data_IF_759733872015
#
_entry.id   IF_759733872015
#
_cell.length_a   1.000
_cell.length_b   1.000
_cell.length_c   1.000
_cell.angle_alpha   90.00
_cell.angle_beta   90.00
_cell.angle_gamma   90.00
#
_symmetry.space_group_name_H-M   'P 1'
#
loop_
_entity.id
_entity.type
_entity.pdbx_description
1 polymer ?
#
# COMPACT_ATOMS: atom_id res chain seq x y z
N UNK A 1 0.60 -5.12 -33.47
CA UNK A 1 1.64 -4.77 -32.36
C UNK A 1 2.17 -5.81 -30.78
N UNK A 2 3.14 -6.70 -31.11
CA UNK A 2 3.28 -7.78 -30.45
C UNK A 2 3.71 -7.22 -28.82
N UNK A 3 3.17 -8.25 -27.64
CA UNK A 3 3.57 -8.39 -26.51
C UNK A 3 5.27 -8.14 -26.41
N UNK A 4 5.92 -8.83 -26.80
CA UNK A 4 7.09 -8.86 -26.95
C UNK A 4 7.90 -7.53 -27.15
N UNK A 5 7.35 -6.93 -28.11
CA UNK A 5 8.01 -5.53 -27.93
C UNK A 5 7.82 -4.66 -27.08
N UNK A 6 6.54 -4.25 -26.75
CA UNK A 6 6.65 -3.57 -25.21
C UNK A 6 7.01 -3.74 -24.14
N UNK A 7 7.56 -5.26 -24.17
CA UNK A 7 8.40 -5.30 -22.68
C UNK A 7 9.74 -4.73 -23.16
N UNK A 8 10.65 -4.83 -24.21
CA UNK A 8 12.00 -4.34 -24.79
C UNK A 8 11.65 -3.40 -24.46
N UNK A 9 10.39 -2.24 -25.15
CA UNK A 9 10.23 -0.96 -25.01
C UNK A 9 10.03 -0.34 -23.74
N UNK A 10 9.43 -1.19 -22.74
CA UNK A 10 9.87 -0.45 -21.18
C UNK A 10 10.75 -0.50 -20.54
N UNK A 11 11.70 -1.20 -20.99
CA UNK A 11 13.31 -1.83 -20.47
C UNK A 11 14.02 -0.95 -20.80
N UNK A 12 13.92 -0.22 -21.97
CA UNK A 12 15.00 0.81 -22.81
C UNK A 12 14.77 2.27 -22.05
N UNK A 13 13.49 2.62 -22.50
CA UNK A 13 13.28 3.95 -21.35
C UNK A 13 13.41 3.80 -19.98
N UNK A 14 13.46 2.92 -19.05
CA UNK A 14 13.82 2.74 -17.97
C UNK A 14 15.27 3.30 -18.23
N UNK A 15 16.46 2.69 -18.70
CA UNK A 15 17.74 2.30 -18.68
C UNK A 15 17.73 4.31 -18.84
N UNK A 16 17.31 4.33 -20.23
CA UNK A 16 17.65 6.13 -20.62
C UNK A 16 17.29 7.31 -19.67
N UNK A 17 15.86 6.51 -18.77
CA UNK A 17 15.24 7.83 -17.69
C UNK A 17 16.42 8.15 -16.53
N UNK A 18 16.78 6.34 -15.66
CA UNK A 18 18.54 6.44 -15.12
C UNK A 18 20.16 7.17 -15.64
N UNK A 19 19.94 6.94 -17.36
CA UNK A 19 21.56 7.75 -17.35
C UNK A 19 21.19 9.13 -17.82
N UNK A 20 19.83 9.71 -17.69
CA UNK A 20 19.25 11.10 -17.72
C UNK A 20 19.48 11.62 -16.38
N UNK A 21 18.93 10.91 -15.30
CA UNK A 21 19.06 11.36 -13.91
C UNK A 21 20.88 11.73 -13.69
N UNK A 22 21.80 10.50 -14.25
CA UNK A 22 23.29 10.77 -13.78
C UNK A 22 23.81 11.56 -14.56
N UNK A 23 23.46 11.95 -15.47
CA UNK A 23 24.02 12.94 -16.39
C UNK A 23 23.35 14.40 -15.60
N UNK A 24 22.29 14.40 -15.47
CA UNK A 24 21.80 15.74 -14.10
C UNK A 24 22.42 16.24 -13.22
N UNK A 25 22.99 14.76 -12.37
CA UNK A 25 23.55 14.85 -11.35
C UNK A 25 25.10 15.39 -11.60
N UNK A 26 25.51 14.29 -12.38
CA UNK A 26 27.01 15.14 -12.27
C UNK A 26 27.28 16.53 -13.03
N UNK A 27 26.19 16.70 -13.82
CA UNK A 27 26.52 18.40 -14.03
C UNK A 27 26.17 18.93 -13.29
N UNK A 28 25.37 19.14 -12.05
CA UNK A 28 25.30 19.82 -11.30
C UNK A 28 26.42 19.76 -10.11
N UNK A 29 26.84 18.67 -9.81
CA UNK A 29 27.87 18.69 -9.22
C UNK A 29 29.56 18.97 -9.70
N UNK A 30 29.64 19.55 -11.01
CA UNK A 30 30.55 20.24 -11.80
C UNK A 30 30.61 21.63 -11.83
N UNK A 31 28.90 21.69 -12.13
CA UNK A 31 28.70 23.39 -11.15
C UNK A 31 29.37 23.95 -9.92
N UNK A 32 29.25 23.36 -9.07
CA UNK A 32 29.35 23.90 -7.88
C UNK A 32 30.97 23.32 -7.16
N UNK A 33 31.90 22.28 -7.90
CA UNK A 33 33.18 22.48 -8.45
C UNK A 33 33.54 23.70 -8.66
N UNK A 34 33.09 24.01 -9.93
CA UNK A 34 33.06 25.56 -10.60
C UNK A 34 33.10 26.93 -9.93
N UNK A 35 31.95 26.83 -9.02
CA UNK A 35 32.21 28.11 -7.80
C UNK A 35 31.11 29.15 -9.02
N UNK A 36 30.19 28.63 -9.28
CA UNK A 36 29.11 29.14 -10.30
C UNK A 36 28.04 29.16 -9.40
N UNK A 37 27.89 28.33 -8.68
CA UNK A 37 26.50 27.94 -7.79
C UNK A 37 27.09 28.37 -6.39
N UNK A 38 26.72 30.02 -5.58
CA UNK A 38 26.55 30.55 -4.64
C UNK A 38 26.28 29.27 -3.19
N UNK A 39 27.83 29.51 -2.43
CA UNK A 39 27.70 28.17 -1.17
C UNK A 39 26.05 28.39 -0.27
N UNK A 40 25.52 29.24 -0.42
CA UNK A 40 24.30 29.57 0.13
C UNK A 40 23.13 28.54 -0.65
N UNK A 41 23.23 28.33 -1.93
CA UNK A 41 22.07 27.96 -2.28
C UNK A 41 22.79 26.19 -2.62
N UNK A 42 23.83 25.85 -2.62
CA UNK A 42 24.18 24.33 -2.93
C UNK A 42 24.00 23.39 -1.70
N UNK A 43 23.93 24.35 -0.55
CA UNK A 43 23.51 23.40 0.27
C UNK A 43 22.32 22.86 0.28
N UNK A 44 21.30 23.32 -0.25
CA UNK A 44 19.81 23.67 -0.38
C UNK A 44 19.55 22.33 -1.33
N UNK A 45 20.29 22.86 -2.76
CA UNK A 45 20.51 21.94 -4.09
C UNK A 45 21.01 20.07 -3.71
N UNK A 46 21.32 20.12 -2.82
CA UNK A 46 22.82 18.84 -2.47
C UNK A 46 22.19 18.43 -0.81
N UNK A 47 20.25 18.41 -0.84
CA UNK A 47 19.91 18.36 0.44
C UNK A 47 18.88 16.75 -0.28
N UNK A 48 18.66 16.06 0.58
CA UNK A 48 17.92 14.77 0.85
C UNK A 48 16.77 14.95 0.30
N UNK A 49 15.98 15.89 0.39
CA UNK A 49 14.84 16.46 -0.37
C UNK A 49 14.76 16.51 -1.54
N UNK A 50 15.89 16.99 -1.92
CA UNK A 50 15.93 16.96 -3.79
C UNK A 50 15.99 15.86 -4.30
N UNK A 51 16.26 14.50 -3.24
CA UNK A 51 16.41 12.91 -3.95
C UNK A 51 14.95 12.52 -3.59
N UNK A 52 14.12 13.29 -2.94
CA UNK A 52 12.79 13.23 -2.73
C UNK A 52 12.02 14.12 -3.70
N UNK A 53 12.69 14.99 -4.11
CA UNK A 53 11.68 15.48 -5.44
C UNK A 53 12.16 14.69 -6.59
N UNK A 54 13.41 14.47 -6.63
CA UNK A 54 13.64 13.82 -7.84
C UNK A 54 13.17 12.71 -8.28
N UNK A 55 13.14 11.42 -7.03
CA UNK A 55 12.32 10.40 -7.12
C UNK A 55 10.90 10.75 -7.42
N UNK A 56 10.25 11.83 -6.77
CA UNK A 56 8.95 12.05 -7.15
C UNK A 56 8.73 12.12 -8.33
N UNK A 57 9.69 13.17 -9.14
CA UNK A 57 9.29 13.60 -10.91
C UNK A 57 9.80 12.38 -11.33
N UNK A 58 10.75 11.68 -11.27
CA UNK A 58 10.99 10.31 -11.86
C UNK A 58 9.59 9.05 -12.02
N UNK A 59 9.03 9.20 -11.10
CA UNK A 59 7.86 8.42 -10.83
C UNK A 59 6.60 9.12 -11.70
N UNK A 60 6.57 10.18 -11.88
CA UNK A 60 5.59 11.42 -12.77
C UNK A 60 6.05 10.72 -13.88
N UNK A 61 7.23 11.08 -14.50
CA UNK A 61 7.78 10.71 -15.98
C UNK A 61 7.77 9.46 -16.87
N UNK A 62 7.72 8.33 -15.73
CA UNK A 62 7.93 6.73 -15.78
C UNK A 62 6.45 6.02 -15.85
N UNK A 63 5.40 7.04 -15.50
CA UNK A 63 4.36 7.23 -15.11
C UNK A 63 3.67 5.72 -14.86
N UNK A 64 4.86 5.37 -13.44
CA UNK A 64 4.28 4.16 -12.86
C UNK A 64 3.36 4.11 -11.68
N UNK A 65 3.27 5.64 -11.12
CA UNK A 65 2.23 6.06 -9.99
C UNK A 65 2.26 7.60 -10.01
N UNK A 66 1.81 8.75 -11.18
CA UNK A 66 1.96 10.04 -11.26
C UNK A 66 1.53 10.99 -9.45
N UNK A 67 0.38 9.82 -9.12
CA UNK A 67 -0.16 10.14 -7.69
C UNK A 67 1.14 10.44 -6.38
N UNK A 68 1.59 9.02 -5.99
CA UNK A 68 3.16 8.93 -5.56
C UNK A 68 4.40 9.79 -6.37
N UNK A 69 4.79 9.95 -6.54
CA UNK A 69 5.20 11.31 -7.69
C UNK A 69 4.94 12.56 -7.14
N UNK A 70 3.56 13.08 -7.47
CA UNK A 70 2.95 13.95 -6.94
C UNK A 70 3.21 14.65 -5.23
N UNK A 71 3.07 13.41 -4.49
CA UNK A 71 2.94 13.11 -3.06
C UNK A 71 4.44 13.52 -2.34
N UNK A 72 5.15 12.89 -2.92
CA UNK A 72 6.73 12.92 -3.17
C UNK A 72 7.16 14.45 -3.06
N UNK A 73 6.76 14.52 -4.72
CA UNK A 73 7.60 16.78 -5.05
C UNK A 73 6.71 17.29 -3.67
N UNK A 74 5.55 17.21 -3.41
CA UNK A 74 4.71 18.10 -1.96
C UNK A 74 5.60 18.03 -1.24
N UNK A 75 6.21 16.61 -0.51
CA UNK A 75 6.79 16.94 1.02
C UNK A 75 8.05 17.25 0.64
N UNK A 76 8.55 17.05 -0.17
CA UNK A 76 10.32 17.41 -0.60
C UNK A 76 10.14 19.31 -0.47
N UNK A 77 9.20 19.74 -1.48
CA UNK A 77 9.09 20.96 -1.78
C UNK A 77 8.49 22.06 -0.08
N UNK A 78 8.00 20.68 0.77
CA UNK A 78 7.59 21.27 1.84
C UNK A 78 8.68 21.58 2.61
N UNK A 79 9.40 20.43 3.07
CA UNK A 79 10.71 20.53 3.60
C UNK A 79 12.09 21.40 3.18
N UNK A 80 11.84 21.36 1.85
CA UNK A 80 12.98 22.37 1.49
C UNK A 80 12.93 24.16 1.70
N UNK A 81 10.88 24.19 1.54
CA UNK A 81 10.98 25.79 1.75
C UNK A 81 11.57 26.53 3.50
N UNK A 82 11.65 25.87 4.55
CA UNK A 82 12.59 26.15 5.49
C UNK A 82 13.92 26.81 5.16
N UNK A 83 14.85 25.95 4.07
CA UNK A 83 16.11 26.22 3.86
C UNK A 83 16.18 27.36 2.91
N UNK A 84 15.77 27.98 2.02
CA UNK A 84 15.27 28.41 0.45
C UNK A 84 14.81 30.06 1.22
N UNK A 85 14.22 30.16 2.60
CA UNK A 85 13.83 31.31 3.24
C UNK A 85 14.33 31.60 4.33
N UNK A 86 15.01 32.59 4.97
CA UNK A 86 15.93 32.70 5.95
C UNK A 86 14.86 33.40 6.74
N UNK A 87 13.66 32.42 7.44
CA UNK A 87 12.34 32.62 7.99
C UNK A 87 13.14 33.06 9.51
N UNK A 88 12.48 33.93 10.51
CA UNK A 88 12.80 33.95 11.58
C UNK A 88 12.30 33.05 12.74
N UNK A 89 12.64 32.68 13.88
CA UNK A 89 12.92 31.23 14.99
C UNK A 89 11.29 31.31 15.04
N UNK A 90 10.34 32.31 14.82
CA UNK A 90 9.05 32.51 15.78
C UNK A 90 8.37 31.35 14.71
N UNK A 91 8.60 31.13 13.46
CA UNK A 91 7.98 30.32 12.29
C UNK A 91 8.52 29.16 12.27
N UNK A 92 9.54 28.65 12.93
CA UNK A 92 10.00 27.23 12.64
C UNK A 92 9.33 26.29 13.89
N UNK A 93 8.14 26.91 14.64
CA UNK A 93 7.92 26.32 15.21
C UNK A 93 6.31 25.62 14.67
N UNK A 94 5.84 26.69 13.15
CA UNK A 94 4.57 26.25 13.15
C UNK A 94 4.80 25.61 12.00
N UNK A 95 6.17 25.12 11.40
CA UNK A 95 6.12 24.08 10.60
C UNK A 95 5.66 22.51 11.07
N UNK A 96 5.38 21.91 12.42
CA UNK A 96 4.75 20.83 12.99
C UNK A 96 3.59 21.02 12.66
N UNK A 97 2.44 22.30 13.13
CA UNK A 97 1.45 21.99 12.50
C UNK A 97 1.53 22.02 11.30
N UNK A 98 1.71 22.78 10.38
CA UNK A 98 1.67 22.83 9.29
C UNK A 98 2.22 21.06 8.27
N UNK A 99 2.98 20.38 9.12
CA UNK A 99 2.88 19.13 8.76
C UNK A 99 1.75 18.19 8.91
N UNK A 100 0.73 18.48 10.15
CA UNK A 100 -0.20 18.06 10.54
C UNK A 100 -1.59 18.60 9.44
N UNK A 101 -1.31 19.49 9.36
CA UNK A 101 -2.36 20.02 8.06
C UNK A 101 -2.20 19.36 6.46
N UNK A 102 -0.54 19.49 6.42
CA UNK A 102 -0.54 18.62 5.05
C UNK A 102 -1.08 17.33 5.30
N UNK A 103 -0.39 16.46 6.10
CA UNK A 103 -0.88 15.11 6.32
C UNK A 103 -2.41 14.61 6.04
N UNK A 104 -2.93 15.51 6.92
CA UNK A 104 -4.55 15.73 7.34
C UNK A 104 -4.78 16.00 5.31
N UNK A 105 -4.84 16.68 4.94
CA UNK A 105 -5.27 17.41 3.43
C UNK A 105 -5.07 16.36 2.81
N UNK A 106 -3.68 15.70 2.89
CA UNK A 106 -2.91 14.57 1.81
C UNK A 106 -3.84 13.34 2.33
N UNK A 107 -4.50 12.47 2.94
CA UNK A 107 -5.03 12.00 3.98
C UNK A 107 -6.56 12.37 3.62
N UNK A 108 -7.05 13.21 3.33
CA UNK A 108 -8.84 13.54 2.71
C UNK A 108 -8.01 13.47 0.95
N UNK A 109 -6.94 13.63 0.37
CA UNK A 109 -6.53 13.66 -1.23
C UNK A 109 -6.23 12.58 -1.66
N UNK A 110 -5.96 11.63 -0.58
CA UNK A 110 -5.53 9.92 -0.93
C UNK A 110 -7.24 9.33 -0.84
N UNK A 111 -7.59 10.02 -2.11
CA UNK A 111 -9.06 8.99 -2.32
C UNK A 111 -8.46 7.60 -2.91
N UNK A 112 -8.36 6.61 -1.83
CA UNK A 112 -8.35 5.13 -1.58
C UNK A 112 -9.91 5.12 -2.58
N UNK A 113 -9.37 4.42 -3.77
CA UNK A 113 -10.47 3.78 -4.83
C UNK A 113 -10.66 2.50 -3.70
N UNK A 114 -10.91 2.32 -2.63
CA UNK A 114 -11.67 1.45 -1.81
C UNK A 114 -12.31 2.15 -0.43
N UNK A 115 -13.97 2.24 -0.68
CA UNK A 115 -14.63 3.09 -0.24
C UNK A 115 -15.08 3.07 1.51
N UNK A 116 -14.25 4.10 1.72
CA UNK A 116 -15.21 4.51 3.76
C UNK A 116 -16.12 4.91 2.86
N UNK A 117 -17.27 4.24 3.03
CA UNK A 117 -18.70 3.94 3.59
C UNK A 117 -19.78 2.96 3.58
N UNK A 118 -19.94 2.48 4.86
CA UNK A 118 -20.63 1.31 4.87
C UNK A 118 -22.02 1.51 3.70
N UNK A 119 -22.73 0.41 3.20
CA UNK A 119 -23.89 0.37 2.11
C UNK A 119 -23.13 0.24 0.63
N UNK A 120 -23.21 -0.95 0.04
CA UNK A 120 -23.38 -1.28 -1.25
C UNK A 120 -22.52 -1.28 -2.04
N UNK A 121 -21.52 -1.35 -2.87
CA UNK A 121 -21.26 -2.57 -3.84
C UNK A 121 -19.80 -2.73 -3.90
N UNK A 122 -19.12 -3.28 -2.69
CA UNK A 122 -18.35 -4.36 -2.86
C UNK A 122 -19.00 -5.49 -3.77
N UNK A 123 -18.01 -5.40 -5.61
CA UNK A 123 -18.10 -6.31 -6.47
C UNK A 123 -18.27 -7.51 -5.34
N UNK A 124 -19.55 -8.40 -5.26
CA UNK A 124 -20.11 -9.34 -4.79
C UNK A 124 -18.74 -10.71 -4.11
N UNK A 125 -18.10 -10.50 -5.20
CA UNK A 125 -16.86 -11.38 -5.69
C UNK A 125 -15.21 -10.84 -4.63
N UNK A 126 -15.01 -9.61 -4.30
CA UNK A 126 -13.94 -9.10 -3.57
C UNK A 126 -14.09 -8.02 -2.26
N UNK A 127 -13.40 -8.50 -1.27
CA UNK A 127 -14.08 -7.88 -0.29
C UNK A 127 -12.96 -6.69 0.10
N UNK A 128 -13.74 -5.52 0.51
CA UNK A 128 -12.91 -4.30 0.66
C UNK A 128 -13.24 -3.70 2.23
N UNK A 129 -12.56 -4.09 2.94
CA UNK A 129 -12.80 -3.60 4.82
C UNK A 129 -11.97 -2.68 5.10
N UNK A 130 -12.29 -1.55 5.58
CA UNK A 130 -11.16 -0.90 6.49
C UNK A 130 -12.03 -0.30 7.20
N UNK A 131 -11.73 -0.78 8.86
CA UNK A 131 -11.87 -0.77 10.12
C UNK A 131 -11.38 0.00 10.96
N UNK A 132 -11.16 1.41 11.27
CA UNK A 132 -10.34 2.19 12.08
C UNK A 132 -10.37 1.83 13.65
N UNK A 133 -11.80 1.41 14.12
CA UNK A 133 -12.34 1.70 15.67
C UNK A 133 -13.73 0.57 15.76
N UNK A 134 -13.04 -0.16 16.24
CA UNK A 134 -14.40 -1.47 16.86
C UNK A 134 -14.67 -2.65 16.27
N UNK A 135 -15.60 -3.32 15.42
CA UNK A 135 -15.44 -4.45 14.37
C UNK A 135 -16.69 -4.37 13.74
N UNK A 136 -16.28 -5.31 12.78
CA UNK A 136 -17.69 -5.72 11.74
C UNK A 136 -17.72 -7.13 11.36
N UNK A 137 -18.76 -8.03 11.20
CA UNK A 137 -19.23 -9.29 10.91
C UNK A 137 -19.96 -9.15 9.31
N UNK A 138 -19.63 -9.88 8.30
CA UNK A 138 -19.44 -9.36 6.92
C UNK A 138 -19.36 -11.16 6.39
N UNK A 139 -20.73 -11.23 6.13
CA UNK A 139 -21.36 -12.94 4.95
C UNK A 139 -20.67 -12.24 3.72
N UNK A 140 -20.44 -12.91 2.76
CA UNK A 140 -20.00 -13.21 1.47
C UNK A 140 -20.27 -14.00 1.04
N UNK A 141 -21.24 -14.23 0.23
CA UNK A 141 -22.05 -14.87 -0.90
C UNK A 141 -22.14 -15.11 -2.24
N UNK A 142 -21.14 -14.71 -2.80
CA UNK A 142 -20.42 -14.60 -4.26
C UNK A 142 -20.19 -16.22 -4.47
N UNK A 143 -20.53 -16.20 -6.28
CA UNK A 143 -20.25 -17.30 -6.59
C UNK A 143 -19.03 -17.64 -7.18
N UNK A 144 -18.52 -16.56 -7.31
CA UNK A 144 -17.44 -16.77 -7.85
C UNK A 144 -15.95 -15.70 -7.27
N UNK A 145 -15.63 -16.19 -5.50
CA UNK A 145 -15.04 -15.54 -4.80
C UNK A 145 -13.10 -14.74 -5.28
N UNK A 146 -13.07 -14.00 -5.68
CA UNK A 146 -11.80 -13.69 -6.00
C UNK A 146 -10.79 -13.59 -4.78
N UNK A 147 -11.18 -13.24 -4.02
CA UNK A 147 -10.27 -12.66 -2.82
C UNK A 147 -10.76 -11.13 -2.00
N UNK A 148 -9.48 -10.30 -1.55
CA UNK A 148 -9.96 -9.42 -0.64
C UNK A 148 -8.96 -8.81 0.02
N UNK A 149 -9.00 -7.59 0.75
CA UNK A 149 -8.14 -6.53 1.68
C UNK A 149 -9.33 -6.31 2.79
N UNK A 150 -8.27 -7.00 3.98
CA UNK A 150 -8.82 -6.62 5.35
C UNK A 150 -8.14 -5.57 6.03
N UNK A 151 -8.21 -4.06 6.30
CA UNK A 151 -7.36 -3.71 7.26
C UNK A 151 -8.25 -3.51 8.70
N UNK A 152 -7.43 -3.95 9.80
CA UNK A 152 -8.17 -3.58 11.11
C UNK A 152 -7.14 -2.19 11.86
N UNK A 153 -7.26 -1.65 12.38
CA UNK A 153 -6.91 -0.69 13.06
C UNK A 153 -6.83 -0.73 14.85
N UNK A 154 -7.72 -0.79 15.22
CA UNK A 154 -8.04 -0.92 16.69
C UNK A 154 -9.28 -1.99 16.24
N UNK A 155 -9.19 -3.13 17.00
CA UNK A 155 -10.36 -4.19 16.94
C UNK A 155 -10.38 -4.89 16.09
N UNK A 156 -11.47 -5.48 15.26
CA UNK A 156 -11.61 -6.79 14.88
C UNK A 156 -12.66 -7.08 13.48
N UNK A 157 -12.45 -7.75 12.85
CA UNK A 157 -13.50 -8.13 11.68
C UNK A 157 -13.85 -9.42 11.71
N UNK A 158 -14.50 -10.05 11.39
CA UNK A 158 -15.48 -11.68 11.44
C UNK A 158 -15.61 -11.45 9.78
N UNK A 159 -14.55 -12.11 8.68
CA UNK A 159 -15.51 -12.61 7.69
C UNK A 159 -15.78 -13.93 7.52
N UNK A 160 -17.10 -14.11 7.18
CA UNK A 160 -17.97 -15.20 6.97
C UNK A 160 -17.99 -15.54 5.26
N UNK A 161 -17.41 -16.70 4.92
CA UNK A 161 -16.94 -17.16 4.13
C UNK A 161 -17.60 -18.61 3.28
N UNK A 162 -18.86 -18.88 4.34
CA UNK A 162 -19.21 -20.10 4.46
C UNK A 162 -20.20 -20.03 3.09
N UNK A 163 -20.44 -19.24 2.37
CA UNK A 163 -21.42 -19.18 1.28
C UNK A 163 -21.03 -18.55 0.12
N UNK A 164 -19.78 -18.63 0.50
CA UNK A 164 -18.86 -17.83 -1.16
C UNK A 164 -18.45 -19.42 -1.95
N UNK A 165 -18.09 -19.21 -2.90
CA UNK A 165 -18.09 -20.33 -4.09
C UNK A 165 -16.65 -19.66 -4.70
N UNK A 166 -15.38 -20.82 -4.95
CA UNK A 166 -14.35 -20.33 -5.75
C UNK A 166 -14.36 -21.54 -6.93
N UNK A 167 -14.21 -20.74 -8.20
CA UNK A 167 -14.46 -21.43 -9.35
C UNK A 167 -12.71 -22.08 -10.25
N UNK A 168 -12.49 -21.08 -10.64
CA UNK A 168 -10.86 -21.00 -11.56
C UNK A 168 -9.53 -20.05 -11.60
N UNK A 169 -9.62 -19.96 -9.92
CA UNK A 169 -8.77 -19.41 -9.56
C UNK A 169 -8.40 -19.17 -8.08
N UNK A 170 -6.83 -18.76 -7.74
CA UNK A 170 -6.66 -18.90 -5.93
C UNK A 170 -7.03 -17.42 -5.22
N UNK A 171 -8.42 -16.84 -4.82
CA UNK A 171 -8.49 -16.20 -4.49
C UNK A 171 -7.53 -15.61 -3.26
N UNK A 172 -6.97 -14.54 -3.02
CA UNK A 172 -6.20 -14.16 -2.07
C UNK A 172 -6.81 -12.59 -1.16
N UNK A 173 -6.57 -13.16 0.17
CA UNK A 173 -7.03 -12.09 0.94
C UNK A 173 -5.76 -11.57 1.87
N UNK A 174 -5.67 -10.32 1.84
CA UNK A 174 -4.39 -9.73 2.25
C UNK A 174 -5.54 -8.66 3.91
N UNK A 175 -4.25 -9.14 4.87
CA UNK A 175 -4.92 -9.09 5.97
C UNK A 175 -4.29 -8.46 6.79
N UNK A 176 -4.30 -6.68 7.24
CA UNK A 176 -3.49 -5.88 8.39
C UNK A 176 -4.03 -5.76 9.12
N UNK A 177 -3.46 -5.82 10.54
CA UNK A 177 -3.99 -5.77 11.61
C UNK A 177 -3.11 -5.00 12.35
N UNK A 178 -3.48 -3.77 13.11
CA UNK A 178 -2.77 -3.21 14.16
C UNK A 178 -2.38 -3.39 15.33
N UNK A 179 -3.85 -3.30 16.04
CA UNK A 179 -4.21 -3.68 17.63
C UNK A 179 -5.43 -4.39 17.23
N UNK A 180 -5.83 -5.43 17.63
CA UNK A 180 -7.07 -6.57 17.86
C UNK A 180 -6.64 -7.89 16.88
N UNK A 181 -7.87 -8.26 15.98
CA UNK A 181 -7.37 -9.20 15.12
C UNK A 181 -8.41 -9.52 14.11
N UNK A 182 -8.67 -10.77 12.90
CA UNK A 182 -9.34 -10.71 11.85
C UNK A 182 -9.42 -12.72 12.08
N UNK A 183 -10.94 -12.62 12.04
CA UNK A 183 -11.51 -13.93 12.10
C UNK A 183 -12.08 -14.45 10.71
N UNK A 184 -11.71 -15.49 10.26
CA UNK A 184 -11.82 -15.69 9.08
C UNK A 184 -12.88 -17.25 9.09
N UNK A 185 -13.72 -17.24 8.49
CA UNK A 185 -14.79 -18.67 8.70
C UNK A 185 -15.05 -19.19 7.24
N UNK A 186 -14.57 -20.16 6.75
CA UNK A 186 -14.31 -20.73 5.55
C UNK A 186 -15.37 -22.07 5.51
N UNK A 187 -15.53 -22.42 4.17
CA UNK A 187 -16.39 -23.68 4.10
C UNK A 187 -15.23 -24.78 4.47
N UNK A 188 -15.99 -25.60 4.60
CA UNK A 188 -15.10 -27.36 5.50
C UNK A 188 -14.42 -27.70 4.17
N UNK A 189 -14.91 -27.74 2.98
CA UNK A 189 -14.05 -28.42 1.64
C UNK A 189 -12.89 -27.49 0.82
N UNK A 190 -12.69 -25.92 1.24
CA UNK A 190 -11.59 -25.38 1.11
C UNK A 190 -10.05 -25.58 1.92
N UNK A 191 -9.34 -25.82 0.96
CA UNK A 191 -7.47 -25.55 1.89
C UNK A 191 -7.16 -24.42 2.06
N UNK A 192 -6.67 -23.71 2.60
CA UNK A 192 -6.23 -22.28 3.40
C UNK A 192 -4.97 -22.41 3.38
N UNK A 193 -4.50 -21.27 2.88
CA UNK A 193 -2.61 -21.41 2.71
C UNK A 193 -2.60 -20.13 3.74
N UNK A 194 -1.71 -19.74 5.02
CA UNK A 194 -1.72 -18.94 6.08
C UNK A 194 -0.31 -18.62 5.66
N UNK A 195 0.10 -17.54 5.57
CA UNK A 195 1.13 -16.71 5.71
C UNK A 195 1.34 -15.56 5.35
N UNK A 196 0.66 -15.37 7.33
CA UNK A 196 0.54 -14.20 7.80
C UNK A 196 1.86 -14.05 8.77
N UNK A 197 2.21 -12.48 8.98
CA UNK A 197 3.46 -12.45 9.85
C UNK A 197 3.08 -11.85 11.14
N UNK A 198 3.11 -12.30 12.47
CA UNK A 198 2.89 -11.62 13.55
C UNK A 198 3.93 -11.18 14.12
N UNK A 199 3.64 -10.38 14.76
CA UNK A 199 4.44 -9.22 15.55
C UNK A 199 4.51 -9.69 16.99
N UNK A 200 3.70 -9.41 17.43
CA UNK A 200 2.91 -9.84 18.67
C UNK A 200 1.32 -10.45 18.88
N UNK A 201 1.25 -12.04 18.68
CA UNK A 201 0.16 -12.41 19.34
C UNK A 201 0.72 -14.20 18.06
N UNK A 202 -0.86 -14.56 17.54
CA UNK A 202 -0.76 -15.64 16.47
C UNK A 202 -1.96 -15.61 15.59
N UNK A 203 -1.44 -15.83 14.41
CA UNK A 203 -2.34 -16.45 13.56
C UNK A 203 -3.08 -17.52 13.16
N UNK A 204 -4.03 -18.57 13.51
CA UNK A 204 -4.30 -19.78 14.03
C UNK A 204 -5.37 -20.25 12.78
N UNK A 205 -4.82 -21.33 13.06
CA UNK A 205 -5.62 -22.47 11.91
C UNK A 205 -6.54 -23.45 13.07
N UNK A 206 -7.79 -22.94 13.38
CA UNK A 206 -8.45 -23.85 14.13
C UNK A 206 -9.47 -25.19 13.29
N UNK A 207 -9.14 -24.79 12.22
CA UNK A 207 -10.03 -25.62 11.07
C UNK A 207 -10.01 -27.29 11.65
N UNK A 208 -11.16 -28.31 11.38
CA UNK A 208 -10.73 -29.66 11.64
C UNK A 208 -10.11 -30.08 10.52
N UNK A 209 -9.89 -31.28 10.02
CA UNK A 209 -9.17 -31.57 8.73
C UNK A 209 -10.25 -31.54 7.16
N UNK A 210 -9.77 -30.95 6.33
CA UNK A 210 -10.40 -30.92 4.64
C UNK A 210 -10.94 -32.20 4.93
N UNK A 211 -12.39 -32.76 4.14
CA UNK A 211 -12.91 -33.22 3.93
C UNK A 211 -12.68 -33.52 2.53
N UNK A 212 -11.79 -34.26 1.81
CA UNK A 212 -11.57 -34.36 0.47
C UNK A 212 -12.84 -35.16 -0.02
N UNK A 213 -13.73 -34.38 -1.01
CA UNK A 213 -14.63 -35.70 -1.52
C UNK A 213 -14.03 -35.63 -2.75
N UNK A 214 -13.43 -37.16 -3.21
CA UNK A 214 -12.58 -37.14 -4.51
C UNK A 214 -13.27 -36.86 -5.84
N UNK A 215 -13.99 -36.24 -6.15
CA UNK A 215 -14.84 -35.78 -7.24
C UNK A 215 -14.70 -34.12 -7.50
N UNK A 216 -14.00 -33.26 -6.43
CA UNK A 216 -14.18 -32.00 -7.27
C UNK A 216 -12.83 -31.60 -6.69
N UNK A 217 -12.44 -30.03 -7.80
CA UNK A 217 -10.94 -29.91 -7.59
C UNK A 217 -10.33 -29.62 -6.17
N UNK A 218 -9.40 -29.16 -6.10
CA UNK A 218 -8.82 -28.70 -4.45
C UNK A 218 -9.12 -27.46 -4.88
N UNK A 219 -10.06 -26.17 -3.74
CA UNK A 219 -10.39 -25.25 -3.88
C UNK A 219 -9.51 -24.78 -2.44
N UNK A 220 -8.46 -23.97 -3.58
CA UNK A 220 -7.50 -23.06 -1.97
C UNK A 220 -8.13 -21.26 -2.01
N UNK A 221 -7.69 -21.22 -1.07
CA UNK A 221 -7.79 -19.82 -0.50
C UNK A 221 -6.40 -19.73 0.23
N UNK A 222 -5.86 -18.53 -0.23
CA UNK A 222 -4.58 -18.11 0.13
C UNK A 222 -4.67 -16.57 0.96
N UNK A 223 -4.25 -16.38 2.60
CA UNK A 223 -4.48 -15.56 3.14
C UNK A 223 -2.74 -14.78 3.16
N UNK A 224 -2.75 -14.05 3.18
CA UNK A 224 -1.25 -13.55 3.27
C UNK A 224 -1.30 -11.82 4.32
N UNK A 225 -0.27 -11.18 4.89
CA UNK A 225 0.07 -10.25 5.63
C UNK A 225 0.54 -10.29 6.68
N UNK A 226 0.21 -9.46 7.58
CA UNK A 226 0.40 -8.93 8.65
C UNK A 226 -0.19 -8.14 9.59
N UNK A 227 0.35 -9.14 11.19
CA UNK A 227 -0.41 -8.47 12.46
C UNK A 227 0.47 -7.79 13.28
N UNK A 228 0.31 -6.98 14.16
CA UNK A 228 1.09 -5.86 14.84
C UNK A 228 0.69 -6.68 16.52
N UNK A 229 -0.08 -5.91 17.06
CA UNK A 229 -1.01 -6.51 18.40
C UNK A 229 -1.84 -7.03 18.14
N UNK A 230 -1.85 -8.61 18.27
CA UNK A 230 -3.26 -9.29 18.04
C UNK A 230 -2.83 -9.97 16.96
N UNK A 231 -3.96 -11.15 16.61
CA UNK A 231 -3.64 -12.02 15.69
C UNK A 231 -4.87 -12.13 15.11
N UNK A 232 -5.20 -13.85 14.22
CA UNK A 232 -6.42 -13.78 13.25
C UNK A 232 -6.75 -15.56 14.00
N UNK A 233 -7.90 -15.71 13.41
CA UNK A 233 -8.14 -17.09 13.56
C UNK A 233 -9.13 -17.42 12.48
N UNK A 234 -8.78 -18.73 11.93
CA UNK A 234 -9.51 -19.53 10.69
C UNK A 234 -10.28 -20.53 11.22
N UNK A 235 -11.83 -20.14 10.89
CA UNK A 235 -12.88 -21.53 11.77
C UNK A 235 -13.46 -21.88 10.22
N UNK A 236 -13.91 -23.18 10.15
CA UNK A 236 -14.62 -24.16 9.47
C UNK A 236 -15.63 -24.69 10.04
N UNK A 237 -16.57 -24.54 9.53
CA UNK A 237 -18.20 -24.73 9.74
C UNK A 237 -18.99 -25.58 9.04
#
# INVERSE_FOLDING_TARGET
>A
MNSSEKFQEHKSKKRLIVGLIFIVIGAVLIAKKMDIIPASVSHIIISWQMLLIGIGVVNIITKENYRSGLILIAIGTFFILPKVIDIPFEVKDMFLPAIFVVIGILMLTIKNRHQFLGKEKSSENFIDVLTFMGGGKRKITSDNFLGGKVTSIFGGNEIDLTSAKIQNNEPLIDVFTIFGGCEIVVPRGWDVQVDVTSIFGAFDDKRGPVDYSNTEPNKVLRIKGFTIFGGGEIKSY
#
